data_IF_200483241822
#
_entry.id   IF_200483241822
#
_cell.length_a   1.000
_cell.length_b   1.000
_cell.length_c   1.000
_cell.angle_alpha   90.00
_cell.angle_beta   90.00
_cell.angle_gamma   90.00
#
_symmetry.space_group_name_H-M   'P 1'
#
loop_
_entity.id
_entity.type
_entity.pdbx_description
1 polymer ?
#
# COMPACT_ATOMS: atom_id res chain seq x y z
N UNK A 1 12.64 -0.57 31.09
CA UNK A 1 13.72 -1.06 31.30
C UNK A 1 14.17 -1.70 29.47
N UNK A 2 15.03 -1.46 29.10
CA UNK A 2 15.51 -2.14 27.64
C UNK A 2 16.29 -3.07 28.02
N UNK A 3 15.89 -4.64 27.34
CA UNK A 3 16.09 -5.41 27.67
C UNK A 3 17.26 -5.59 26.17
N UNK A 4 18.36 -5.72 26.54
CA UNK A 4 20.01 -6.09 25.37
C UNK A 4 20.16 -7.07 25.47
N UNK A 5 19.37 -7.62 24.20
CA UNK A 5 19.91 -8.97 24.31
C UNK A 5 21.31 -9.19 23.20
N UNK A 6 22.24 -9.34 23.90
CA UNK A 6 23.38 -9.73 23.34
C UNK A 6 23.31 -11.06 22.04
N UNK A 7 23.42 -10.79 21.32
CA UNK A 7 23.71 -11.98 20.02
C UNK A 7 25.01 -12.14 19.40
N UNK A 8 25.74 -13.24 18.87
CA UNK A 8 27.04 -13.15 18.04
C UNK A 8 26.27 -12.62 16.98
N UNK A 9 27.92 -12.06 16.16
CA UNK A 9 28.06 -11.31 14.55
C UNK A 9 27.75 -12.29 13.85
N UNK A 10 27.88 -13.07 13.65
CA UNK A 10 27.36 -13.91 12.68
C UNK A 10 25.60 -14.15 12.45
N UNK A 11 25.01 -14.56 13.82
CA UNK A 11 23.60 -14.86 13.79
C UNK A 11 23.11 -13.11 13.66
N UNK A 12 23.81 -11.90 14.31
CA UNK A 12 23.21 -10.86 13.96
C UNK A 12 23.12 -10.52 12.51
N UNK A 13 23.97 -10.96 11.78
CA UNK A 13 24.08 -10.67 10.09
C UNK A 13 23.43 -11.51 9.55
N UNK A 14 22.93 -12.22 9.83
CA UNK A 14 21.94 -13.28 9.03
C UNK A 14 20.46 -12.94 9.86
N UNK A 15 20.05 -12.37 11.27
CA UNK A 15 19.18 -12.10 11.12
C UNK A 15 18.87 -10.95 10.33
N UNK A 16 19.70 -10.30 10.72
CA UNK A 16 19.58 -8.30 9.81
C UNK A 16 19.28 -8.82 8.37
N UNK A 17 20.02 -9.75 7.23
CA UNK A 17 19.71 -10.06 5.95
C UNK A 17 18.51 -10.22 5.87
N UNK A 18 17.75 -11.11 6.85
CA UNK A 18 16.00 -12.12 7.06
C UNK A 18 15.50 -10.59 7.09
N UNK A 19 15.70 -9.46 8.20
CA UNK A 19 14.82 -8.48 7.89
C UNK A 19 15.01 -7.58 6.85
N UNK A 20 15.90 -7.34 6.16
CA UNK A 20 16.03 -7.43 5.06
C UNK A 20 14.97 -7.50 4.21
N UNK A 21 15.47 -8.90 3.70
CA UNK A 21 14.14 -9.57 2.37
C UNK A 21 12.61 -9.50 2.82
N UNK A 22 12.36 -9.23 4.18
CA UNK A 22 10.75 -9.10 4.62
C UNK A 22 10.73 -7.46 4.73
N UNK A 23 11.47 -6.80 4.84
CA UNK A 23 11.04 -5.58 4.20
C UNK A 23 10.99 -5.01 2.42
N UNK A 24 12.18 -5.54 1.82
CA UNK A 24 11.31 -5.30 0.45
C UNK A 24 10.58 -6.30 0.12
N UNK A 25 10.11 -7.62 0.64
CA UNK A 25 8.59 -7.97 0.11
C UNK A 25 7.42 -7.91 0.47
N UNK A 26 7.69 -6.80 1.95
CA UNK A 26 6.56 -6.22 2.78
C UNK A 26 6.13 -5.13 1.52
N UNK A 27 7.01 -4.35 1.04
CA UNK A 27 6.95 -3.60 0.07
C UNK A 27 6.54 -3.28 -1.03
N UNK A 28 6.55 -4.56 -1.95
CA UNK A 28 6.12 -5.27 -2.84
C UNK A 28 4.72 -5.56 -2.61
N UNK A 29 4.30 -6.40 -1.82
CA UNK A 29 2.82 -6.42 -0.89
C UNK A 29 2.05 -5.16 -0.70
N UNK A 30 2.76 -4.26 -0.53
CA UNK A 30 2.12 -3.11 -0.57
C UNK A 30 1.36 -2.25 -1.21
N UNK A 31 2.23 -2.05 -2.17
CA UNK A 31 2.41 -2.00 -3.73
C UNK A 31 1.49 -2.74 -4.57
N UNK A 32 1.54 -3.75 -4.35
CA UNK A 32 0.43 -4.69 -4.58
C UNK A 32 -0.77 -4.64 -4.30
N UNK A 33 -0.75 -4.79 -3.23
CA UNK A 33 -2.23 -4.37 -2.54
C UNK A 33 -3.00 -2.65 -2.65
N UNK A 34 -1.58 -1.89 -2.92
CA UNK A 34 -2.01 -0.73 -3.86
C UNK A 34 -2.38 -1.12 -5.19
N UNK A 35 -2.92 -1.82 -5.14
CA UNK A 35 -3.28 -1.58 -6.74
C UNK A 35 -4.67 -0.80 -7.12
N UNK A 36 -5.08 -0.26 -8.22
CA UNK A 36 -5.63 0.98 -8.81
C UNK A 36 -6.73 1.02 -7.94
N UNK A 37 -7.00 1.26 -6.61
CA UNK A 37 -8.40 0.76 -6.03
C UNK A 37 -9.23 2.10 -6.47
N UNK A 38 -8.39 3.57 -6.96
CA UNK A 38 -9.41 3.92 -7.20
C UNK A 38 -10.24 3.53 -8.72
N UNK A 39 -9.83 2.98 -9.78
CA UNK A 39 -10.27 2.19 -10.49
C UNK A 39 -11.47 0.97 -10.61
N UNK A 40 -10.71 0.51 -9.37
CA UNK A 40 -11.67 -0.23 -9.14
C UNK A 40 -12.85 -0.09 -8.29
N UNK A 41 -12.97 0.95 -7.40
CA UNK A 41 -14.26 1.46 -6.48
C UNK A 41 -14.69 2.31 -7.83
N UNK A 42 -14.41 3.17 -8.71
CA UNK A 42 -15.07 3.82 -9.61
C UNK A 42 -15.85 2.53 -10.67
N UNK A 43 -15.46 1.65 -10.70
CA UNK A 43 -15.94 0.74 -11.72
C UNK A 43 -17.17 0.15 -11.07
N UNK A 44 -16.98 -0.04 -9.59
CA UNK A 44 -17.85 -0.40 -9.05
C UNK A 44 -19.27 0.65 -8.96
N UNK A 45 -19.12 2.16 -8.57
CA UNK A 45 -20.09 3.08 -8.76
C UNK A 45 -20.66 2.79 -10.13
N UNK A 46 -19.67 2.88 -11.52
CA UNK A 46 -20.29 2.45 -12.90
C UNK A 46 -21.03 1.52 -12.85
N UNK A 47 -21.12 0.45 -12.38
CA UNK A 47 -21.70 -0.77 -12.70
C UNK A 47 -23.19 -0.92 -11.81
N UNK A 48 -23.05 0.24 -10.93
CA UNK A 48 -24.62 0.12 -10.10
C UNK A 48 -25.36 0.79 -11.52
N UNK A 49 -25.24 1.81 -12.05
CA UNK A 49 -25.80 2.44 -13.20
C UNK A 49 -26.38 3.19 -12.64
N UNK A 50 -26.65 3.94 -11.58
CA UNK A 50 -27.00 4.96 -11.07
C UNK A 50 -26.61 6.51 -10.71
N UNK A 51 -25.33 6.88 -11.65
CA UNK A 51 -24.58 7.44 -11.18
C UNK A 51 -24.35 8.35 -12.50
N UNK A 52 -23.91 9.95 -12.81
CA UNK A 52 -23.89 10.27 -13.81
C UNK A 52 -22.34 10.15 -13.93
N UNK A 53 -22.50 10.35 -15.49
CA UNK A 53 -20.60 10.64 -16.18
C UNK A 53 -20.23 11.77 -15.36
N UNK A 54 -20.68 13.05 -14.80
CA UNK A 54 -20.00 13.84 -14.19
C UNK A 54 -19.44 13.73 -12.69
N UNK A 55 -20.67 12.44 -12.11
CA UNK A 55 -20.47 12.24 -11.00
C UNK A 55 -19.65 11.22 -10.89
N UNK A 56 -18.80 10.25 -11.78
CA UNK A 56 -18.16 9.10 -11.98
C UNK A 56 -16.74 9.95 -12.07
N UNK A 57 -16.69 11.01 -12.52
CA UNK A 57 -15.57 11.40 -13.28
C UNK A 57 -15.02 12.39 -12.01
N UNK A 58 -16.03 13.41 -10.96
CA UNK A 58 -15.15 14.02 -10.04
C UNK A 58 -15.08 13.11 -8.73
N UNK A 59 -16.06 12.01 -8.66
CA UNK A 59 -15.41 10.67 -8.02
C UNK A 59 -13.88 10.02 -8.09
N UNK A 60 -13.71 9.54 -9.26
CA UNK A 60 -12.15 9.59 -9.77
C UNK A 60 -11.22 10.78 -9.78
N UNK A 61 -11.40 11.70 -9.97
CA UNK A 61 -10.66 12.66 -9.03
C UNK A 61 -10.16 13.03 -8.10
N UNK A 62 -11.48 13.07 -6.92
CA UNK A 62 -11.36 12.97 -6.09
C UNK A 62 -10.58 11.68 -5.18
N UNK A 63 -10.74 10.94 -5.67
CA UNK A 63 -10.20 9.45 -5.34
C UNK A 63 -8.25 9.35 -6.16
N UNK A 64 -8.05 9.98 -6.72
CA UNK A 64 -6.86 10.14 -7.70
C UNK A 64 -6.09 11.49 -6.66
N UNK A 65 -6.57 12.71 -6.08
CA UNK A 65 -6.21 13.89 -5.69
C UNK A 65 -5.74 13.30 -4.18
N UNK A 66 -7.19 12.72 -3.24
CA UNK A 66 -7.11 12.40 -1.58
C UNK A 66 -5.45 10.96 -1.86
N UNK A 67 -5.24 10.54 -2.82
CA UNK A 67 -3.74 8.99 -2.88
C UNK A 67 -3.19 9.68 -3.07
N UNK A 68 -3.01 11.08 -3.71
CA UNK A 68 -1.26 11.83 -4.10
C UNK A 68 -0.99 12.58 -2.92
N UNK A 69 -2.27 12.90 -2.26
CA UNK A 69 -2.09 13.82 -0.88
C UNK A 69 -1.24 13.59 0.26
N UNK A 70 -0.83 12.37 0.47
CA UNK A 70 -0.44 11.22 1.49
C UNK A 70 1.35 11.36 1.38
N UNK A 71 1.89 12.19 0.63
CA UNK A 71 3.50 12.22 0.63
C UNK A 71 3.93 14.08 1.46
#
# INVERSE_FOLDING_TARGET
>A
MSNIVAVPKTEYETLRKKARTYEELASLFFQKVKGDATGEIVNDFKKAGLYSKGFLRDLESGLRFSSKSKK
#
